data_IF_713487622765
#
_entry.id   IF_713487622765
#
_cell.length_a   1.000
_cell.length_b   1.000
_cell.length_c   1.000
_cell.angle_alpha   90.00
_cell.angle_beta   90.00
_cell.angle_gamma   90.00
#
_symmetry.space_group_name_H-M   'P 1'
#
loop_
_entity.id
_entity.type
_entity.pdbx_description
1 polymer ?
#
# COMPACT_ATOMS: atom_id res chain seq x y z
N UNK A 1 -16.75 8.70 -7.87
CA UNK A 1 -15.60 8.10 -8.12
C UNK A 1 -16.18 6.45 -8.41
N UNK A 2 -15.82 5.74 -9.33
CA UNK A 2 -15.44 4.11 -9.50
C UNK A 2 -14.25 3.78 -9.49
N UNK A 3 -14.11 2.23 -9.56
CA UNK A 3 -12.95 1.96 -9.45
C UNK A 3 -12.28 1.85 -10.74
N UNK A 4 -12.80 1.74 -12.20
CA UNK A 4 -12.59 2.21 -13.01
C UNK A 4 -12.46 3.60 -13.81
N UNK A 5 -12.87 4.50 -12.89
CA UNK A 5 -12.62 6.21 -13.14
C UNK A 5 -10.86 6.12 -12.33
N UNK A 6 -11.21 5.60 -11.15
CA UNK A 6 -9.90 5.97 -10.46
C UNK A 6 -8.69 5.01 -11.20
N UNK A 7 -8.72 4.00 -11.48
CA UNK A 7 -7.96 3.52 -12.45
C UNK A 7 -7.20 4.19 -13.60
N UNK A 8 -7.88 4.52 -14.44
CA UNK A 8 -8.09 5.99 -15.01
C UNK A 8 -7.25 7.27 -15.19
N UNK A 9 -7.44 7.71 -13.88
CA UNK A 9 -7.27 8.74 -13.61
C UNK A 9 -5.41 8.84 -12.76
N UNK A 10 -5.38 7.14 -12.82
CA UNK A 10 -3.92 7.14 -12.06
C UNK A 10 -2.95 6.59 -13.17
N UNK A 11 -3.68 6.07 -14.44
CA UNK A 11 -3.01 5.81 -15.50
C UNK A 11 -2.58 6.90 -16.20
N UNK A 12 -3.27 7.92 -16.28
CA UNK A 12 -2.61 9.05 -16.51
C UNK A 12 -1.74 10.01 -16.01
N UNK A 13 -1.94 10.25 -14.43
CA UNK A 13 -0.41 10.23 -13.95
C UNK A 13 0.59 9.78 -14.01
N UNK A 14 0.41 8.43 -13.99
CA UNK A 14 1.94 7.59 -14.12
C UNK A 14 2.08 7.74 -15.69
N UNK A 15 0.97 8.05 -16.90
CA UNK A 15 1.47 8.38 -18.26
C UNK A 15 2.72 9.52 -17.99
N UNK A 16 2.14 10.77 -17.57
CA UNK A 16 2.34 11.91 -17.33
C UNK A 16 3.78 12.25 -16.73
N UNK A 17 4.00 11.15 -15.75
CA UNK A 17 5.21 10.94 -15.09
C UNK A 17 6.45 9.84 -15.60
N UNK A 18 5.63 9.41 -16.57
CA UNK A 18 6.83 8.31 -17.03
C UNK A 18 7.60 9.39 -18.63
N UNK A 19 6.61 10.95 -19.05
CA UNK A 19 7.34 11.31 -19.81
C UNK A 19 8.81 12.50 -19.97
N UNK A 20 9.60 12.83 -20.74
CA UNK A 20 10.71 13.43 -20.19
C UNK A 20 10.35 14.26 -19.58
N UNK A 21 11.05 15.24 -18.17
CA UNK A 21 10.53 16.44 -17.70
C UNK A 21 9.47 15.97 -16.41
N UNK A 22 8.67 15.01 -16.45
CA UNK A 22 7.74 14.75 -15.65
C UNK A 22 8.16 13.86 -14.84
N UNK A 23 9.06 13.63 -14.02
CA UNK A 23 9.76 12.38 -12.98
C UNK A 23 9.58 13.16 -11.77
N UNK A 24 9.12 11.89 -10.92
CA UNK A 24 9.77 12.39 -9.03
C UNK A 24 11.05 12.73 -9.52
N UNK A 25 11.87 13.77 -9.32
CA UNK A 25 13.28 13.90 -9.08
C UNK A 25 13.90 12.33 -8.13
N UNK A 26 13.20 11.74 -6.78
CA UNK A 26 13.71 10.41 -6.23
C UNK A 26 13.54 9.29 -7.24
N UNK A 27 12.96 9.42 -7.89
CA UNK A 27 12.94 8.25 -8.97
C UNK A 27 12.61 8.44 -10.16
N UNK A 28 13.91 6.86 -11.37
CA UNK A 28 13.55 7.52 -12.32
C UNK A 28 12.63 6.73 -13.31
N UNK A 29 12.30 7.44 -14.73
CA UNK A 29 11.09 7.56 -15.66
C UNK A 29 11.07 6.16 -16.03
N UNK A 30 11.88 4.71 -15.57
CA UNK A 30 12.13 3.35 -15.74
C UNK A 30 10.91 3.09 -14.70
N UNK A 31 10.48 3.24 -13.94
CA UNK A 31 9.88 2.90 -12.85
C UNK A 31 8.30 3.17 -13.20
N UNK A 32 8.27 4.38 -13.69
CA UNK A 32 6.91 4.84 -14.03
C UNK A 32 6.70 4.45 -15.15
N UNK A 33 7.58 3.79 -16.13
CA UNK A 33 6.85 3.51 -17.57
C UNK A 33 6.88 1.57 -16.92
N UNK A 34 7.09 0.86 -15.90
CA UNK A 34 6.81 0.07 -15.35
C UNK A 34 5.51 -0.50 -14.92
N UNK A 35 5.47 0.53 -14.22
CA UNK A 35 3.97 0.56 -13.47
C UNK A 35 2.98 1.52 -14.45
N UNK A 36 3.18 2.16 -15.47
CA UNK A 36 2.40 2.60 -16.64
C UNK A 36 1.83 1.15 -17.24
N UNK A 37 2.65 0.38 -17.67
CA UNK A 37 2.30 -0.69 -18.11
C UNK A 37 1.54 -1.87 -17.51
N UNK A 38 2.21 -1.97 -16.10
CA UNK A 38 0.77 -2.85 -15.28
C UNK A 38 -0.39 -2.46 -15.31
N UNK A 39 -0.36 -0.81 -14.84
CA UNK A 39 -1.50 -0.35 -14.52
C UNK A 39 -2.45 -0.64 -15.93
N UNK A 40 -1.94 -0.69 -17.35
CA UNK A 40 -2.76 -0.74 -18.47
C UNK A 40 -3.18 -2.45 -18.47
N UNK A 41 -1.98 -3.23 -17.82
CA UNK A 41 -2.26 -4.63 -17.72
C UNK A 41 -3.22 -5.36 -16.80
N UNK A 42 -3.70 -4.83 -15.56
CA UNK A 42 -4.22 -5.03 -14.30
C UNK A 42 -5.66 -4.55 -14.55
N UNK A 43 -6.49 -5.38 -14.00
CA UNK A 43 -8.18 -4.69 -13.86
C UNK A 43 -7.91 -3.78 -12.30
N UNK A 44 -9.15 -2.91 -12.07
CA UNK A 44 -8.81 -2.10 -10.62
C UNK A 44 -9.55 -2.78 -10.02
N UNK A 45 -9.38 -3.32 -8.82
CA UNK A 45 -10.00 -3.56 -7.94
C UNK A 45 -11.08 -3.00 -7.52
N UNK A 46 -12.32 -3.37 -6.53
CA UNK A 46 -13.29 -2.91 -5.88
C UNK A 46 -14.09 -3.96 -4.39
N UNK A 47 -13.88 -3.12 -3.71
CA UNK A 47 -14.56 -3.33 -1.99
C UNK A 47 -15.96 -3.04 -1.96
N UNK A 48 -16.48 -3.53 -1.62
CA UNK A 48 -17.82 -2.92 -0.83
C UNK A 48 -17.04 -2.71 0.75
N UNK A 49 -17.35 -1.91 1.49
CA UNK A 49 -17.15 -1.30 2.55
C UNK A 49 -16.69 -2.45 3.77
N UNK A 50 -16.14 -3.27 4.20
CA UNK A 50 -15.95 -4.95 4.40
C UNK A 50 -15.79 -4.85 5.71
N UNK A 51 -16.38 -5.16 7.08
CA UNK A 51 -16.53 -5.30 8.27
C UNK A 51 -15.45 -5.94 8.94
N UNK A 52 -14.03 -6.61 8.48
CA UNK A 52 -13.32 -6.68 8.51
C UNK A 52 -12.00 -6.98 7.50
N UNK A 53 -11.46 -5.68 7.96
CA UNK A 53 -10.04 -6.05 6.72
C UNK A 53 -8.89 -5.48 7.17
N UNK A 54 -7.62 -5.14 7.35
CA UNK A 54 -6.52 -5.21 7.35
C UNK A 54 -6.13 -4.74 6.71
N UNK A 55 -4.74 -3.60 6.51
CA UNK A 55 -4.28 -2.83 5.36
C UNK A 55 -2.80 -2.58 5.98
N UNK A 56 -2.52 -3.03 5.08
CA UNK A 56 -0.32 -2.61 4.77
C UNK A 56 0.19 -2.51 3.73
N UNK A 57 1.47 -1.97 3.96
CA UNK A 57 2.27 -1.72 2.52
C UNK A 57 3.73 -2.21 2.68
N UNK A 58 4.66 -2.17 1.87
CA UNK A 58 5.77 -2.21 2.12
C UNK A 58 6.67 -2.89 2.96
N UNK A 59 6.28 -4.03 2.77
CA UNK A 59 6.76 -4.98 3.40
C UNK A 59 8.62 -5.56 3.25
N UNK A 60 8.92 -5.47 2.35
CA UNK A 60 10.18 -5.60 1.02
C UNK A 60 10.63 -6.56 1.87
N UNK A 61 9.72 -8.07 2.04
CA UNK A 61 10.71 -8.97 2.52
C UNK A 61 12.04 -9.53 1.74
N UNK A 62 13.20 -9.56 2.38
CA UNK A 62 14.30 -9.97 1.52
C UNK A 62 14.81 -8.77 1.33
N UNK A 63 14.89 -8.03 1.99
CA UNK A 63 15.69 -7.00 2.05
C UNK A 63 16.28 -5.99 2.56
N UNK A 64 17.75 -6.43 2.84
CA UNK A 64 18.46 -5.51 3.48
C UNK A 64 18.69 -4.14 4.27
N UNK A 65 18.57 -3.57 2.48
CA UNK A 65 18.82 -2.13 2.35
C UNK A 65 17.89 -1.58 2.76
N UNK A 66 16.71 -1.90 3.30
CA UNK A 66 14.99 -0.72 3.57
C UNK A 66 15.92 -0.87 4.53
N UNK A 67 15.93 -1.67 5.63
CA UNK A 67 16.00 -1.59 6.83
C UNK A 67 17.36 -0.27 7.61
N UNK A 68 18.37 0.07 6.50
CA UNK A 68 18.96 1.28 6.82
C UNK A 68 18.78 2.24 6.25
N UNK A 69 17.73 2.24 4.88
CA UNK A 69 17.58 3.22 4.36
C UNK A 69 15.78 4.18 5.12
N UNK A 70 15.25 2.82 5.73
CA UNK A 70 13.80 3.57 6.55
C UNK A 70 14.22 3.36 7.82
N UNK A 71 15.63 3.50 8.75
CA UNK A 71 15.93 3.09 9.76
C UNK A 71 15.31 1.94 11.16
N UNK A 72 14.24 0.57 10.10
CA UNK A 72 14.12 -0.14 10.68
C UNK A 72 14.51 -0.59 11.72
N UNK A 73 13.39 -1.43 13.01
CA UNK A 73 14.45 -1.89 14.43
C UNK A 73 14.32 -3.05 14.08
N UNK A 74 15.40 -3.59 12.70
CA UNK A 74 15.70 -4.69 12.87
C UNK A 74 17.36 -5.30 12.09
N UNK A 75 17.67 -6.07 12.78
CA UNK A 75 19.53 -6.24 12.46
C UNK A 75 19.66 -6.94 11.35
N UNK A 76 18.81 -7.37 10.27
CA UNK A 76 18.83 -7.80 8.94
C UNK A 76 17.11 -8.40 8.78
N UNK A 77 17.44 -8.43 7.43
CA UNK A 77 16.85 -9.07 6.47
C UNK A 77 15.75 -10.09 7.22
N UNK A 78 16.00 -10.90 7.28
CA UNK A 78 15.84 -12.07 7.87
C UNK A 78 14.87 -12.26 9.34
N UNK A 79 15.25 -11.49 9.96
CA UNK A 79 14.84 -11.27 11.40
C UNK A 79 13.53 -10.24 10.96
N UNK A 80 13.54 -9.32 10.21
CA UNK A 80 12.46 -8.24 9.52
C UNK A 80 11.44 -8.97 8.94
N UNK A 81 11.75 -9.65 8.23
CA UNK A 81 10.82 -11.20 7.99
C UNK A 81 9.65 -11.99 8.82
N UNK A 82 10.39 -12.63 9.54
CA UNK A 82 9.95 -13.16 10.70
C UNK A 82 8.80 -12.28 11.54
N UNK A 83 9.53 -11.30 11.80
CA UNK A 83 9.09 -10.24 12.90
C UNK A 83 7.36 -9.48 11.93
N UNK A 84 7.33 -9.38 10.91
CA UNK A 84 6.17 -9.26 9.80
C UNK A 84 5.37 -10.18 9.93
N UNK A 85 5.92 -11.43 9.64
CA UNK A 85 4.85 -12.10 9.50
C UNK A 85 4.68 -13.14 11.10
N UNK A 86 5.16 -12.71 11.96
CA UNK A 86 4.48 -13.03 13.69
C UNK A 86 3.03 -11.49 13.68
N UNK A 87 4.06 -10.55 13.44
CA UNK A 87 2.96 -9.52 13.64
C UNK A 87 1.64 -9.31 12.70
N UNK A 88 1.81 -10.51 11.54
CA UNK A 88 0.61 -10.75 10.89
C UNK A 88 -0.54 -11.81 11.22
N UNK A 89 0.15 -12.80 12.21
CA UNK A 89 -0.70 -13.92 12.72
C UNK A 89 -1.43 -13.54 13.74
N UNK A 90 -0.40 -12.44 14.28
CA UNK A 90 -1.19 -12.25 15.61
C UNK A 90 -2.33 -11.17 15.47
N UNK A 91 -2.57 -10.54 14.15
CA UNK A 91 -3.53 -8.96 14.18
C UNK A 91 -4.20 -9.86 13.13
N UNK A 92 -4.33 -10.72 12.11
CA UNK A 92 -5.50 -10.74 11.18
C UNK A 92 -5.90 -11.91 11.36
N UNK A 93 -7.10 -11.88 11.61
CA UNK A 93 -8.27 -13.43 11.63
C UNK A 93 -7.68 -14.16 10.86
N UNK A 94 -8.65 -15.07 10.65
CA UNK A 94 -8.54 -16.84 9.76
C UNK A 94 -9.32 -15.80 8.65
N UNK A 95 -10.64 -15.74 9.00
CA UNK A 95 -11.95 -14.93 8.25
C UNK A 95 -11.86 -13.55 7.61
N UNK A 96 -10.73 -12.93 8.09
CA UNK A 96 -10.50 -11.30 7.76
C UNK A 96 -9.76 -11.11 6.01
N UNK A 97 -10.73 -10.20 5.83
CA UNK A 97 -9.91 -9.77 4.52
C UNK A 97 -8.09 -8.64 4.71
N UNK A 98 -7.37 -8.97 3.84
CA UNK A 98 -5.95 -8.38 3.71
C UNK A 98 -5.77 -7.64 2.74
N UNK A 99 -4.97 -6.38 2.98
CA UNK A 99 -5.05 -5.42 2.02
C UNK A 99 -3.54 -5.28 1.77
N UNK A 100 -2.79 -5.53 0.71
CA UNK A 100 -1.18 -5.16 0.67
C UNK A 100 -1.53 -3.92 -0.55
N UNK A 101 -0.60 -3.10 0.21
CA UNK A 101 -0.76 -2.01 -1.10
C UNK A 101 0.91 -1.38 -1.44
N UNK A 102 1.23 -2.54 -2.12
CA UNK A 102 2.38 -2.56 -2.84
C UNK A 102 3.49 -3.31 -2.03
N UNK A 103 4.69 -2.97 -2.69
CA UNK A 103 6.27 -3.73 -3.16
C UNK A 103 6.55 -4.35 -1.31
N UNK A 104 5.88 -6.03 -1.96
CA UNK A 104 5.97 -7.26 -0.68
C UNK A 104 7.45 -7.54 -0.98
N UNK A 105 7.64 -8.19 -1.56
CA UNK A 105 8.97 -8.80 -1.64
C UNK A 105 10.44 -8.21 -2.73
N UNK A 106 11.39 -8.73 -2.11
CA UNK A 106 12.49 -8.27 -2.75
C UNK A 106 13.71 -9.61 -2.90
N UNK A 107 14.60 -9.08 -3.97
CA UNK A 107 15.37 -10.53 -3.87
C UNK A 107 15.37 -11.47 -3.49
N UNK A 108 16.46 -12.53 -2.36
CA UNK A 108 15.26 -13.40 -2.20
C UNK A 108 14.85 -14.14 -1.99
N UNK A 109 13.63 -13.11 -1.12
CA UNK A 109 12.28 -13.08 -0.95
C UNK A 109 10.99 -13.49 -1.62
N UNK A 110 11.80 -13.32 -3.33
CA UNK A 110 11.00 -13.48 -4.20
C UNK A 110 10.51 -14.73 -4.76
N UNK A 111 10.33 -15.81 -4.40
CA UNK A 111 10.29 -17.30 -4.38
C UNK A 111 9.19 -17.73 -4.23
N UNK A 112 8.93 -19.10 -4.22
CA UNK A 112 7.50 -19.95 -4.36
C UNK A 112 7.32 -19.82 -2.70
N UNK A 113 7.88 -20.20 -1.92
CA UNK A 113 8.31 -20.20 -0.53
C UNK A 113 7.56 -19.09 0.11
N UNK A 114 8.34 -18.01 0.18
CA UNK A 114 7.29 -16.39 0.37
C UNK A 114 5.51 -16.43 -0.44
N UNK A 115 5.72 -17.61 -1.75
CA UNK A 115 4.14 -17.17 -2.18
C UNK A 115 3.06 -18.09 -1.48
N UNK A 116 3.71 -19.30 -1.64
CA UNK A 116 3.25 -20.31 -0.76
C UNK A 116 2.58 -19.83 0.93
N UNK A 117 3.59 -19.00 1.41
CA UNK A 117 3.49 -17.99 2.77
C UNK A 117 2.77 -17.07 2.85
N UNK A 118 2.57 -16.11 1.99
CA UNK A 118 1.40 -15.61 1.35
C UNK A 118 0.31 -16.44 1.55
N UNK A 119 0.15 -16.74 0.89
CA UNK A 119 -1.32 -17.80 0.11
C UNK A 119 -1.89 -18.19 1.41
N UNK A 120 -1.16 -19.27 2.08
CA UNK A 120 -1.24 -19.67 3.41
C UNK A 120 -1.45 -19.16 4.77
N UNK A 121 -1.11 -17.81 4.88
CA UNK A 121 -0.64 -17.09 5.96
C UNK A 121 -2.59 -16.27 6.33
N UNK A 122 -2.87 -16.11 7.32
CA UNK A 122 -3.88 -15.36 7.92
C UNK A 122 -4.99 -14.86 6.99
N UNK A 123 -5.89 -14.46 7.12
CA UNK A 123 -6.98 -13.93 6.01
C UNK A 123 -7.37 -14.87 4.92
N UNK A 124 -8.82 -14.88 4.75
CA UNK A 124 -9.37 -15.64 3.62
C UNK A 124 -9.75 -14.86 2.28
N UNK A 125 -9.41 -13.40 2.38
CA UNK A 125 -9.30 -12.49 1.03
C UNK A 125 -8.09 -12.01 0.98
N UNK A 126 -7.30 -12.39 0.50
CA UNK A 126 -5.88 -11.60 0.23
C UNK A 126 -5.83 -10.44 -0.97
N UNK A 127 -5.87 -8.96 -0.85
CA UNK A 127 -5.84 -8.18 -2.48
C UNK A 127 -4.07 -7.60 -2.32
N UNK A 128 -3.82 -7.42 -3.34
CA UNK A 128 -2.75 -6.17 -3.34
C UNK A 128 -2.96 -5.39 -4.15
N UNK A 129 -2.79 -4.25 -4.52
CA UNK A 129 -2.61 -3.19 -5.37
C UNK A 129 -1.34 -3.06 -5.41
N UNK A 130 -0.47 -3.27 -7.04
CA UNK A 130 0.53 -3.36 -6.80
C UNK A 130 1.75 -2.14 -7.00
N UNK A 131 3.03 -2.73 -6.05
CA UNK A 131 3.87 -1.27 -6.19
C UNK A 131 5.05 -1.53 -7.01
N UNK A 132 6.00 -0.44 -7.25
CA UNK A 132 6.77 -1.04 -8.26
C UNK A 132 8.08 -1.83 -8.09
N UNK A 133 8.37 -2.57 -6.93
CA UNK A 133 9.09 -3.94 -6.59
C UNK A 133 8.04 -4.60 -6.55
N UNK A 134 6.87 -4.64 -7.20
CA UNK A 134 6.09 -5.92 -7.38
C UNK A 134 6.59 -6.21 -8.76
N UNK A 135 6.90 -5.64 -10.13
CA UNK A 135 7.11 -5.64 -10.92
C UNK A 135 8.63 -5.99 -11.47
N UNK A 136 8.38 -6.66 -12.58
CA UNK A 136 9.84 -6.65 -13.32
C UNK A 136 9.87 -5.20 -14.31
N UNK A 137 11.06 -4.98 -14.69
CA UNK A 137 11.08 -4.11 -15.46
C UNK A 137 10.22 -4.04 -16.93
N UNK A 138 9.85 -5.25 -17.39
CA UNK A 138 8.77 -5.02 -18.29
C UNK A 138 7.59 -4.58 -18.04
N UNK A 139 7.45 -4.00 -17.21
CA UNK A 139 5.85 -4.16 -16.31
C UNK A 139 4.94 -5.66 -16.00
N UNK A 140 5.48 -6.88 -15.77
CA UNK A 140 5.06 -8.30 -15.66
C UNK A 140 5.08 -8.32 -14.01
N UNK A 141 4.18 -8.97 -13.51
CA UNK A 141 4.47 -9.01 -11.89
C UNK A 141 5.49 -10.27 -11.52
N UNK A 142 6.03 -9.89 -10.54
CA UNK A 142 7.12 -10.89 -9.74
C UNK A 142 6.63 -11.11 -8.67
N UNK A 143 5.41 -11.20 -8.47
CA UNK A 143 4.47 -11.52 -6.99
C UNK A 143 3.65 -12.37 -7.47
N UNK A 144 2.91 -13.20 -6.15
CA UNK A 144 2.24 -14.52 -6.25
C UNK A 144 1.50 -14.64 -5.25
N UNK A 145 0.85 -15.25 -4.66
CA UNK A 145 -0.33 -15.48 -3.71
C UNK A 145 -1.39 -14.99 -2.97
N UNK A 146 -2.16 -14.05 -3.67
CA UNK A 146 -3.09 -13.08 -3.70
C UNK A 146 -4.26 -13.20 -4.63
N UNK A 147 -5.51 -13.71 -4.04
CA UNK A 147 -6.67 -13.92 -4.72
C UNK A 147 -7.15 -13.01 -5.40
N UNK A 148 -7.16 -11.97 -5.08
CA UNK A 148 -6.83 -10.42 -6.17
C UNK A 148 -5.81 -9.87 -6.25
N UNK A 149 -5.72 -9.46 -7.76
CA UNK A 149 -4.04 -8.47 -7.92
C UNK A 149 -4.51 -7.33 -8.67
N UNK A 150 -4.64 -6.18 -8.43
CA UNK A 150 -5.20 -4.72 -8.70
C UNK A 150 -3.85 -3.68 -9.30
N UNK A 151 -4.35 -3.01 -10.12
CA UNK A 151 -3.49 -1.70 -10.33
C UNK A 151 -3.65 -0.51 -9.34
N UNK A 152 -4.83 -0.84 -8.86
CA UNK A 152 -5.55 0.11 -8.11
C UNK A 152 -7.11 -0.47 -7.34
N UNK A 153 -7.11 0.08 -5.86
CA UNK A 153 -8.29 -0.74 -5.31
C UNK A 153 -8.97 0.92 -4.80
N UNK A 154 -10.62 0.72 -4.81
CA UNK A 154 -11.97 1.35 -4.69
C UNK A 154 -12.27 0.75 -3.69
N UNK A 155 -12.79 1.31 -2.39
CA UNK A 155 -13.17 0.64 -1.26
C UNK A 155 -14.56 1.69 -1.29
N UNK A 156 -15.55 1.27 -0.84
CA UNK A 156 -17.06 2.09 -0.45
C UNK A 156 -16.72 2.74 0.67
N UNK A 157 -17.92 3.35 1.42
CA UNK A 157 -17.73 4.03 2.46
C UNK A 157 -17.65 5.32 2.75
N UNK A 158 -18.07 6.20 3.80
CA UNK A 158 -18.10 7.35 4.10
C UNK A 158 -16.41 8.08 4.76
N UNK A 159 -15.68 8.78 4.37
CA UNK A 159 -15.48 8.87 3.13
C UNK A 159 -14.88 7.54 2.41
N UNK A 160 -15.03 7.78 0.96
CA UNK A 160 -14.42 6.55 -0.03
C UNK A 160 -13.18 6.67 0.07
N UNK A 161 -12.59 5.56 0.07
CA UNK A 161 -10.85 5.35 0.21
C UNK A 161 -10.79 4.97 -1.52
N UNK A 162 -9.48 5.52 -1.43
CA UNK A 162 -8.56 5.27 -2.87
C UNK A 162 -7.28 4.54 -2.68
N UNK A 163 -6.88 3.54 -3.06
CA UNK A 163 -6.20 2.62 -2.90
C UNK A 163 -4.76 2.63 -3.77
N UNK A 164 -4.05 3.29 -3.89
CA UNK A 164 -2.53 3.50 -4.74
C UNK A 164 -0.97 3.18 -4.39
N UNK A 165 -0.16 2.31 -5.02
CA UNK A 165 0.81 2.20 -4.12
C UNK A 165 1.97 3.52 -4.28
N UNK A 166 2.05 3.93 -5.19
CA UNK A 166 2.28 5.58 -5.75
C UNK A 166 1.31 6.35 -5.14
N UNK A 167 1.75 6.96 -4.27
CA UNK A 167 0.35 8.28 -4.33
C UNK A 167 0.00 9.21 -4.93
N UNK A 168 -0.63 9.43 -5.53
CA UNK A 168 -2.14 10.30 -6.36
C UNK A 168 -1.23 11.80 -6.27
N UNK A 169 -0.97 12.60 -7.29
CA UNK A 169 -0.45 14.05 -6.85
C UNK A 169 -2.05 14.86 -7.08
N UNK A 170 -2.78 14.68 -7.42
CA UNK A 170 -4.50 14.63 -7.21
C UNK A 170 -5.59 13.81 -6.91
N UNK A 171 -5.80 13.51 -5.77
CA UNK A 171 -6.86 12.99 -4.88
C UNK A 171 -7.98 13.18 -5.39
N UNK A 172 -8.96 12.64 -5.87
CA UNK A 172 -10.64 13.07 -5.94
C UNK A 172 -10.97 13.31 -5.06
N UNK A 173 -12.01 14.48 -5.65
CA UNK A 173 -12.67 15.14 -4.73
C UNK A 173 -13.51 14.10 -3.99
N UNK A 174 -13.49 14.43 -2.30
CA UNK A 174 -14.17 13.67 -1.08
C UNK A 174 -13.59 12.53 -1.17
N UNK A 175 -12.54 11.85 -2.14
CA UNK A 175 -11.84 10.84 -1.49
C UNK A 175 -10.61 10.98 -0.63
N UNK A 176 -10.05 9.82 -0.10
CA UNK A 176 -8.67 9.97 0.64
C UNK A 176 -7.95 8.99 -0.01
N UNK A 177 -6.78 9.15 -0.68
CA UNK A 177 -5.39 8.21 -0.53
C UNK A 177 -5.02 7.66 -0.06
N UNK A 178 -5.50 6.38 0.44
CA UNK A 178 -4.46 5.34 1.03
C UNK A 178 -3.18 5.08 0.24
N UNK A 179 -1.82 5.00 1.04
CA UNK A 179 -0.95 4.86 0.14
C UNK A 179 0.29 4.54 0.97
N UNK A 180 1.14 3.60 0.01
CA UNK A 180 2.52 2.93 0.59
C UNK A 180 3.62 4.06 0.25
N UNK A 181 4.69 3.48 -0.42
CA UNK A 181 6.05 3.95 -1.30
C UNK A 181 7.04 4.94 -0.45
N UNK A 182 6.14 6.24 0.26
CA UNK A 182 6.98 7.26 0.86
C UNK A 182 7.50 6.91 2.43
N UNK A 183 7.52 5.60 2.94
CA UNK A 183 7.90 4.89 3.78
C UNK A 183 7.89 6.29 5.33
N UNK A 184 8.54 6.60 5.66
CA UNK A 184 8.81 7.80 6.43
C UNK A 184 8.32 9.03 6.69
N UNK A 185 8.25 9.25 5.18
CA UNK A 185 7.96 10.55 4.39
C UNK A 185 6.34 10.66 4.18
N UNK A 186 5.29 10.43 4.71
CA UNK A 186 4.34 10.64 4.89
C UNK A 186 3.62 12.28 5.10
N UNK A 187 3.09 12.74 4.02
CA UNK A 187 2.62 14.48 4.46
C UNK A 187 1.14 14.09 5.03
N UNK A 188 1.97 15.30 6.06
CA UNK A 188 0.88 15.55 6.89
C UNK A 188 -0.48 16.12 6.87
N UNK A 189 -0.60 17.33 6.14
CA UNK A 189 -1.35 18.10 5.46
C UNK A 189 -2.01 17.96 4.49
N UNK A 190 -2.68 16.95 4.16
CA UNK A 190 -2.83 16.13 2.79
C UNK A 190 -3.93 14.93 2.96
N UNK A 191 -4.68 14.92 1.74
CA UNK A 191 -5.91 14.37 1.67
C UNK A 191 -5.29 12.54 1.16
N UNK A 192 -3.87 12.17 1.57
CA UNK A 192 -3.56 11.07 1.91
C UNK A 192 -2.87 10.73 3.44
N UNK A 193 -3.47 9.22 3.29
CA UNK A 193 -2.88 8.31 4.60
C UNK A 193 -1.81 7.45 4.11
N UNK A 194 -0.74 7.63 4.57
CA UNK A 194 0.08 6.30 4.68
C UNK A 194 0.76 5.67 5.48
N UNK A 195 0.37 4.03 4.66
CA UNK A 195 0.15 2.66 5.26
C UNK A 195 1.89 1.43 5.32
N UNK A 196 3.20 2.58 4.49
CA UNK A 196 4.22 1.77 5.04
C UNK A 196 4.05 1.24 6.40
N UNK A 197 4.74 -0.10 6.26
CA UNK A 197 5.33 -0.55 8.32
C UNK A 197 5.64 0.32 8.87
N UNK A 198 6.13 1.22 8.22
CA UNK A 198 7.49 2.12 9.46
C UNK A 198 5.99 3.05 9.75
N UNK A 199 4.78 3.18 9.74
CA UNK A 199 4.05 4.36 9.83
C UNK A 199 3.29 3.21 10.57
N UNK A 200 3.37 2.04 10.59
CA UNK A 200 1.77 1.14 11.49
C UNK A 200 2.71 0.03 12.62
N UNK A 201 4.06 0.37 13.02
CA UNK A 201 4.66 -0.23 14.05
C UNK A 201 4.92 -1.50 13.29
N UNK A 202 5.45 -1.73 12.11
CA UNK A 202 5.07 -2.93 11.73
C UNK A 202 4.05 -3.86 11.35
N UNK A 203 2.92 -3.49 11.34
CA UNK A 203 1.42 -4.76 12.09
C UNK A 203 0.58 -3.89 10.67
N UNK A 204 -0.32 -4.86 10.14
CA UNK A 204 -1.42 -4.41 9.82
C UNK A 204 -2.00 -3.57 10.70
N UNK A 205 -2.95 -2.64 10.11
CA UNK A 205 -3.77 -1.69 10.47
C UNK A 205 -5.51 -2.21 10.06
N UNK A 206 -6.69 -2.45 11.43
CA UNK A 206 -8.16 -2.45 10.79
C UNK A 206 -8.21 -1.40 10.00
N UNK A 207 -8.91 -1.55 8.19
CA UNK A 207 -9.73 -0.52 7.87
C UNK A 207 -10.84 0.55 8.64
N UNK A 208 -11.58 -0.26 9.64
CA UNK A 208 -12.37 1.26 9.98
C UNK A 208 -11.57 2.33 10.81
N UNK A 209 -10.19 2.24 11.37
CA UNK A 209 -9.34 2.93 12.18
C UNK A 209 -8.73 4.44 11.17
N UNK A 210 -8.64 3.93 9.75
CA UNK A 210 -7.92 4.16 9.03
C UNK A 210 -9.06 4.78 8.53
N UNK A 211 -10.89 4.55 8.40
CA UNK A 211 -11.65 5.25 7.51
C UNK A 211 -12.09 6.24 8.56
N UNK A 212 -12.17 6.17 10.49
CA UNK A 212 -11.82 7.00 10.89
C UNK A 212 -10.98 8.16 11.01
N UNK A 213 -10.04 8.16 10.69
CA UNK A 213 -8.54 9.32 10.12
C UNK A 213 -8.90 9.89 8.92
N UNK A 214 -9.52 9.43 7.98
CA UNK A 214 -10.03 9.59 6.76
C UNK A 214 -11.04 10.54 6.62
N UNK A 215 -12.40 10.40 7.31
CA UNK A 215 -13.12 11.13 8.07
C UNK A 215 -12.83 12.63 8.71
N UNK A 216 -11.68 12.39 9.52
CA UNK A 216 -11.21 14.16 9.68
C UNK A 216 -10.22 14.59 8.57
N UNK A 217 -9.95 13.99 7.87
CA UNK A 217 -8.62 14.21 6.55
C UNK A 217 -9.44 15.13 5.93
N UNK A 218 -10.86 14.38 5.28
CA UNK A 218 -11.42 15.29 4.40
C UNK A 218 -12.38 16.08 5.03
N UNK A 219 -12.44 16.46 5.99
CA UNK A 219 -12.48 17.61 6.54
C UNK A 219 -11.90 18.95 7.21
N UNK A 220 -10.67 18.73 6.25
CA UNK A 220 -9.62 19.21 6.42
C UNK A 220 -8.85 19.73 8.08
N UNK A 221 -9.39 18.51 8.49
CA UNK A 221 -8.68 18.29 10.16
C UNK A 221 -7.56 17.31 9.90
N UNK A 222 -6.43 17.82 10.19
CA UNK A 222 -4.95 16.92 10.65
C UNK A 222 -4.80 16.52 11.74
N UNK A 223 -5.25 15.35 12.53
CA UNK A 223 -4.66 15.33 13.71
C UNK A 223 -3.40 14.90 14.02
N UNK A 224 -2.99 15.32 14.88
CA UNK A 224 -1.10 15.27 15.40
C UNK A 224 -0.73 14.15 15.72
N UNK A 225 0.64 13.50 14.84
CA UNK A 225 1.20 12.39 15.03
C UNK A 225 2.41 12.66 14.13
N UNK A 226 3.62 11.54 14.52
CA UNK A 226 4.64 11.61 13.51
C UNK A 226 3.97 10.38 12.85
N UNK A 227 3.22 9.09 13.50
CA UNK A 227 2.83 8.13 12.17
C UNK A 227 1.42 7.96 11.81
N UNK A 228 1.45 7.28 11.29
CA UNK A 228 -0.73 6.87 10.82
C UNK A 228 -0.60 6.49 12.29
N UNK A 229 -0.30 5.65 13.32
CA UNK A 229 -0.93 4.97 14.39
C UNK A 229 -1.05 5.99 15.17
N UNK A 230 -0.35 7.15 15.37
CA UNK A 230 -0.07 8.32 16.44
C UNK A 230 -1.44 9.06 15.84
N UNK A 231 -1.64 9.41 14.49
CA UNK A 231 -2.83 9.81 14.04
C UNK A 231 -3.97 9.35 14.24
N UNK A 232 -4.00 7.99 14.36
CA UNK A 232 -5.39 7.06 14.43
C UNK A 232 -5.73 7.45 16.37
N UNK A 233 -4.45 7.27 17.07
CA UNK A 233 -4.88 7.56 18.58
C UNK A 233 -4.73 8.85 18.99
N UNK A 234 -4.73 9.62 18.23
CA UNK A 234 -4.95 11.33 18.40
C UNK A 234 -6.20 11.70 18.52
N UNK A 235 -6.98 10.69 18.15
CA UNK A 235 -8.54 10.61 17.23
C UNK A 235 -9.42 9.87 18.62
N UNK A 236 -9.06 9.08 19.11
CA UNK A 236 -9.44 7.72 19.88
C UNK A 236 -10.21 7.04 19.68
N UNK A 237 -9.32 6.24 18.26
CA UNK A 237 -9.55 5.18 17.44
C UNK A 237 -8.70 4.53 17.03
#
# INVERSE_FOLDING_TARGET
MDAQALKQHYEAELEARSRPGGGDPRHGRRMFRAMLKACRALPPCHLEDPDSAWVWSDLHLGHDNIIRYTNRPFANAPVMDASLYRNWEATVGAADTLIFVGDVAMRYAVSDETWQRIRNGRGTSKHLVVGNHDLKGSGGLRVDGFDEIGSVLYVDGDPPLVFTHIPLTRVPDGCVNVHGHTHNDAPRVSPHINVSVEQLDYRPVALPRLRALAAHVVAEQYPAGATTLERIAAIGA
#
